data_IF_410540071781
#
_entry.id   IF_410540071781
#
_cell.length_a   1.000
_cell.length_b   1.000
_cell.length_c   1.000
_cell.angle_alpha   90.00
_cell.angle_beta   90.00
_cell.angle_gamma   90.00
#
_symmetry.space_group_name_H-M   'P 1'
#
loop_
_entity.id
_entity.type
_entity.pdbx_description
1 polymer ?
#
# COMPACT_ATOMS: atom_id res chain seq x y z
N UNK A 1 31.91 -40.22 -8.15
CA UNK A 1 32.26 -39.36 -7.78
C UNK A 1 31.10 -38.03 -7.47
N UNK A 2 30.58 -38.91 -6.16
CA UNK A 2 29.40 -37.43 -5.85
C UNK A 2 30.29 -36.29 -4.66
N UNK A 3 30.57 -35.08 -5.10
CA UNK A 3 30.77 -34.11 -4.41
C UNK A 3 29.93 -33.86 -3.20
N UNK A 4 29.69 -34.32 -2.03
CA UNK A 4 28.88 -34.02 -0.89
C UNK A 4 28.82 -32.33 -0.33
N UNK A 5 27.73 -31.54 -0.59
CA UNK A 5 27.93 -30.17 -0.23
C UNK A 5 27.31 -30.37 1.33
N UNK A 6 28.26 -30.17 2.00
CA UNK A 6 27.72 -29.57 3.26
C UNK A 6 27.69 -28.12 3.70
N UNK A 7 26.37 -27.64 3.96
CA UNK A 7 25.85 -26.80 4.17
C UNK A 7 26.77 -26.44 5.69
N UNK A 8 27.81 -25.89 5.54
CA UNK A 8 28.15 -25.03 6.94
C UNK A 8 27.36 -23.81 7.54
N UNK A 9 25.76 -24.40 8.08
CA UNK A 9 25.39 -23.49 8.89
C UNK A 9 26.69 -23.35 9.80
N UNK A 10 26.87 -21.78 9.94
CA UNK A 10 28.20 -21.46 10.75
C UNK A 10 27.70 -21.62 12.14
N UNK A 11 28.43 -22.36 12.87
CA UNK A 11 28.40 -22.52 14.11
C UNK A 11 28.03 -21.23 14.48
N UNK A 12 27.00 -20.86 15.80
CA UNK A 12 27.08 -19.21 16.50
C UNK A 12 28.24 -18.28 16.49
N UNK A 13 28.60 -16.96 15.67
CA UNK A 13 29.42 -16.68 16.01
C UNK A 13 28.94 -15.45 17.23
N UNK A 14 29.79 -16.01 18.07
CA UNK A 14 29.92 -14.80 19.06
C UNK A 14 30.48 -13.70 19.15
N UNK A 15 31.21 -13.35 18.41
CA UNK A 15 31.97 -11.99 17.71
C UNK A 15 31.22 -10.60 17.43
N UNK A 16 31.72 -10.21 18.59
CA UNK A 16 30.61 -8.81 19.14
C UNK A 16 30.58 -7.92 17.77
N UNK A 17 31.84 -7.83 17.45
CA UNK A 17 32.07 -6.55 15.68
C UNK A 17 31.23 -7.27 14.52
N UNK A 18 30.74 -8.70 14.26
CA UNK A 18 29.95 -9.11 13.56
C UNK A 18 28.49 -9.20 13.86
N UNK A 19 28.47 -9.54 15.13
CA UNK A 19 27.27 -9.22 15.40
C UNK A 19 26.28 -7.93 15.25
N UNK A 20 27.46 -6.92 15.26
CA UNK A 20 26.23 -5.66 14.97
C UNK A 20 26.86 -5.57 13.62
N UNK A 21 27.58 -5.47 12.85
CA UNK A 21 28.10 -5.76 10.80
C UNK A 21 26.65 -6.72 10.67
N UNK A 22 26.68 -7.55 11.18
CA UNK A 22 25.32 -8.49 10.62
C UNK A 22 23.91 -8.75 11.34
N UNK A 23 23.48 -7.82 12.40
CA UNK A 23 22.63 -7.21 12.97
C UNK A 23 21.53 -7.53 12.17
N UNK A 24 20.33 -8.11 11.96
CA UNK A 24 19.19 -8.28 11.24
C UNK A 24 18.23 -7.64 11.86
N UNK A 25 17.23 -6.96 11.60
CA UNK A 25 15.92 -6.21 12.40
C UNK A 25 15.47 -7.39 12.67
N UNK A 26 14.68 -7.45 13.97
CA UNK A 26 14.12 -8.75 14.39
C UNK A 26 12.46 -8.81 13.58
N UNK A 27 11.57 -9.43 13.65
CA UNK A 27 10.61 -9.86 13.10
C UNK A 27 9.75 -8.97 13.85
N UNK A 28 8.78 -8.40 13.63
CA UNK A 28 7.89 -7.40 14.45
C UNK A 28 7.21 -8.46 14.54
N UNK A 29 6.39 -8.15 16.34
CA UNK A 29 5.41 -9.17 16.66
C UNK A 29 3.94 -8.86 15.85
N UNK A 30 3.82 -9.57 15.05
CA UNK A 30 2.10 -9.93 14.44
C UNK A 30 0.98 -8.74 15.61
N UNK A 31 0.78 -7.61 14.66
CA UNK A 31 -0.60 -7.07 14.81
C UNK A 31 -1.87 -7.56 14.93
N UNK A 32 -2.59 -8.10 16.01
CA UNK A 32 -3.92 -8.76 16.13
C UNK A 32 -4.90 -7.97 15.97
N UNK A 33 -4.64 -6.81 15.94
CA UNK A 33 -5.73 -5.53 16.03
C UNK A 33 -6.42 -5.65 14.59
N UNK A 34 -7.69 -6.21 14.19
CA UNK A 34 -8.85 -5.96 13.29
C UNK A 34 -9.76 -4.69 13.14
N UNK A 35 -9.73 -4.23 12.62
CA UNK A 35 -11.14 -2.98 12.70
C UNK A 35 -12.50 -3.97 12.63
N UNK A 36 -12.82 -3.04 13.88
CA UNK A 36 -14.66 -3.96 14.44
C UNK A 36 -15.41 -4.04 13.08
N UNK A 37 -15.34 -2.77 12.26
CA UNK A 37 -16.27 -2.83 11.22
C UNK A 37 -16.01 -2.07 9.88
N UNK A 38 -16.38 -1.77 9.16
CA UNK A 38 -16.04 -1.68 7.85
C UNK A 38 -16.20 -0.19 7.75
N UNK A 39 -15.25 0.51 6.91
CA UNK A 39 -14.93 1.57 6.82
C UNK A 39 -14.47 2.35 8.28
N UNK A 40 -14.10 1.47 9.33
CA UNK A 40 -13.71 1.82 10.81
C UNK A 40 -11.54 3.17 10.45
N UNK A 41 -11.47 1.70 9.58
CA UNK A 41 -9.99 2.14 9.34
C UNK A 41 -9.64 1.95 7.45
N UNK A 42 -9.25 2.79 7.17
CA UNK A 42 -8.64 2.77 5.85
C UNK A 42 -7.33 2.86 5.80
N UNK A 43 -6.87 2.14 4.75
CA UNK A 43 -5.18 2.32 4.98
C UNK A 43 -4.99 2.64 2.89
N UNK A 44 -4.14 3.69 3.06
CA UNK A 44 -4.15 4.03 1.76
C UNK A 44 -2.69 4.04 1.29
N UNK A 45 -1.98 4.37 0.08
CA UNK A 45 -1.04 3.74 -0.14
C UNK A 45 -0.97 4.62 -1.92
N UNK A 46 0.44 4.70 -2.51
CA UNK A 46 0.45 5.04 -3.58
C UNK A 46 1.28 4.02 -4.56
N UNK A 47 1.17 4.01 -5.87
CA UNK A 47 1.70 2.66 -6.33
C UNK A 47 2.79 3.71 -7.60
N UNK A 48 3.62 3.67 -7.48
CA UNK A 48 4.37 4.46 -9.29
C UNK A 48 4.43 3.67 -10.14
N UNK A 49 4.37 3.67 -11.35
CA UNK A 49 4.54 2.75 -12.51
C UNK A 49 5.89 3.28 -13.13
N UNK A 50 6.57 2.32 -13.42
CA UNK A 50 7.53 2.70 -14.45
C UNK A 50 7.56 2.49 -15.73
N UNK A 51 6.40 3.02 -16.27
CA UNK A 51 5.63 2.91 -17.58
C UNK A 51 4.46 4.05 -17.66
N UNK A 52 4.66 5.38 -17.97
CA UNK A 52 3.40 6.21 -18.36
C UNK A 52 2.21 5.16 -19.61
N UNK A 53 1.37 5.19 -19.15
CA UNK A 53 0.04 4.29 -19.56
C UNK A 53 -0.21 5.43 -20.68
N UNK A 54 -0.98 4.54 -21.56
CA UNK A 54 -1.76 5.18 -23.37
C UNK A 54 -3.04 6.33 -22.89
N UNK A 55 -2.99 6.13 -21.49
CA UNK A 55 -4.22 7.53 -21.17
C UNK A 55 -3.23 8.41 -20.03
N UNK A 56 -2.24 8.61 -19.91
CA UNK A 56 -1.05 9.78 -19.49
C UNK A 56 -1.19 9.21 -17.99
N UNK A 57 -1.75 8.46 -17.24
CA UNK A 57 -1.70 7.62 -15.72
C UNK A 57 -0.33 7.28 -15.63
N UNK A 58 0.31 7.75 -14.60
CA UNK A 58 1.86 7.23 -13.97
C UNK A 58 1.54 6.74 -12.70
N UNK A 59 0.91 6.87 -11.74
CA UNK A 59 0.80 6.55 -10.50
C UNK A 59 -1.18 5.66 -10.28
N UNK A 60 -1.11 4.96 -8.89
CA UNK A 60 -2.72 4.30 -8.80
C UNK A 60 -2.46 4.83 -7.14
N UNK A 61 -3.36 5.32 -6.99
CA UNK A 61 -3.83 4.68 -5.29
C UNK A 61 -4.36 3.71 -5.18
N UNK A 62 -4.43 2.91 -3.92
CA UNK A 62 -5.09 2.22 -3.38
C UNK A 62 -5.66 2.57 -2.23
N UNK A 63 -6.60 2.33 -1.73
CA UNK A 63 -7.37 2.73 -0.67
C UNK A 63 -8.25 1.25 0.33
N UNK A 64 -7.25 0.38 0.89
CA UNK A 64 -7.99 -0.68 1.75
C UNK A 64 -8.39 -0.58 3.06
N UNK A 65 -9.86 -1.60 2.88
CA UNK A 65 -10.52 -1.45 4.14
C UNK A 65 -9.82 -2.55 4.92
N UNK A 66 -9.47 -1.93 6.15
CA UNK A 66 -8.78 -2.98 6.74
C UNK A 66 -9.46 -3.99 8.03
N UNK A 67 -11.05 -3.82 7.72
CA UNK A 67 -12.06 -4.92 8.50
C UNK A 67 -12.53 -5.95 7.19
N UNK A 68 -12.78 -5.59 6.25
CA UNK A 68 -13.43 -6.28 5.33
C UNK A 68 -11.80 -7.08 3.92
N UNK A 69 -11.25 -6.47 4.44
CA UNK A 69 -9.73 -6.06 3.23
C UNK A 69 -10.00 -6.05 1.64
N UNK A 70 -11.07 -5.54 1.35
CA UNK A 70 -11.88 -4.70 0.21
C UNK A 70 -10.66 -3.92 -0.30
N UNK A 71 -10.28 -3.86 -1.54
CA UNK A 71 -9.16 -2.99 -2.17
C UNK A 71 -10.05 -1.60 -3.36
N UNK A 72 -9.69 -0.40 -3.26
CA UNK A 72 -10.30 0.11 -4.16
C UNK A 72 -8.91 0.75 -4.78
N UNK A 73 -8.95 0.60 -6.48
CA UNK A 73 -8.07 1.49 -6.83
C UNK A 73 -8.30 2.65 -8.12
N UNK A 74 -7.59 3.49 -7.99
CA UNK A 74 -7.81 4.73 -8.84
C UNK A 74 -6.63 5.47 -9.15
N UNK A 75 -6.32 4.83 -10.96
CA UNK A 75 -5.69 5.11 -11.38
C UNK A 75 -5.03 7.10 -11.34
N UNK A 76 -4.11 7.41 -11.24
CA UNK A 76 -3.78 9.04 -11.27
C UNK A 76 -2.75 9.43 -12.50
N UNK A 77 -2.82 10.56 -12.64
CA UNK A 77 -1.87 11.07 -13.56
C UNK A 77 -0.67 12.08 -12.82
N UNK A 78 -1.25 12.46 -11.87
CA UNK A 78 0.01 12.90 -10.65
C UNK A 78 -0.37 12.93 -8.87
N UNK A 79 1.03 12.40 -8.57
CA UNK A 79 0.89 12.64 -7.15
C UNK A 79 -0.21 13.14 -6.17
N UNK A 80 -0.32 14.74 -6.93
CA UNK A 80 -1.42 15.95 -6.07
C UNK A 80 -2.57 15.09 -6.01
N UNK A 81 -3.11 14.31 -7.26
CA UNK A 81 -4.61 14.55 -7.47
C UNK A 81 -5.08 13.37 -6.33
N UNK A 82 -4.32 12.64 -5.25
CA UNK A 82 -4.23 11.86 -4.44
C UNK A 82 -5.35 12.58 -3.47
N UNK A 83 -5.80 13.64 -3.05
CA UNK A 83 -6.43 14.75 -2.17
C UNK A 83 -7.76 14.44 -2.73
N UNK A 84 -8.41 14.71 -4.05
CA UNK A 84 -9.73 15.33 -5.25
C UNK A 84 -10.24 13.99 -4.84
N UNK A 85 -9.51 12.59 -5.58
CA UNK A 85 -9.89 11.30 -5.34
C UNK A 85 -10.03 10.78 -3.59
N UNK A 86 -9.74 11.08 -2.51
CA UNK A 86 -10.15 10.60 -1.39
C UNK A 86 -11.57 11.47 -0.90
N UNK A 87 -11.30 12.87 -1.35
CA UNK A 87 -12.74 13.50 -1.24
C UNK A 87 -13.87 12.62 -1.72
N UNK A 88 -13.58 12.38 -2.73
CA UNK A 88 -14.75 11.75 -3.82
C UNK A 88 -15.11 10.74 -3.32
N UNK A 89 -14.10 9.70 -2.93
CA UNK A 89 -14.03 8.56 -2.26
C UNK A 89 -15.12 8.37 -1.08
N UNK A 90 -14.65 9.51 -0.09
CA UNK A 90 -15.12 10.01 1.26
C UNK A 90 -16.65 9.86 0.91
N UNK A 91 -17.11 10.91 -0.06
CA UNK A 91 -18.68 11.03 -0.38
C UNK A 91 -19.18 9.59 -1.17
N UNK A 92 -18.18 9.00 -1.88
CA UNK A 92 -18.69 7.98 -1.80
C UNK A 92 -19.05 6.87 -1.43
N UNK A 93 -18.55 6.76 -0.45
CA UNK A 93 -18.52 5.75 1.05
C UNK A 93 -19.91 6.08 2.07
N UNK A 94 -19.50 7.39 2.20
CA UNK A 94 -21.15 7.91 2.82
C UNK A 94 -22.10 7.68 2.17
N UNK A 95 -22.48 7.85 0.76
CA UNK A 95 -23.80 7.62 0.25
C UNK A 95 -24.19 6.38 -0.29
N UNK A 96 -23.01 5.55 -0.79
CA UNK A 96 -23.59 4.19 -1.20
C UNK A 96 -23.07 3.12 0.03
N UNK A 97 -22.53 3.29 0.67
CA UNK A 97 -22.35 2.44 2.27
C UNK A 97 -23.10 2.76 3.74
N UNK A 98 -23.64 4.47 3.43
CA UNK A 98 -24.27 4.82 4.51
C UNK A 98 -23.13 4.68 5.85
N UNK A 99 -22.21 4.99 5.63
CA UNK A 99 -20.92 4.69 6.89
C UNK A 99 -19.84 6.12 6.59
N UNK A 100 -19.76 6.42 8.06
CA UNK A 100 -18.45 7.08 8.09
C UNK A 100 -17.03 6.21 7.80
N UNK A 101 -16.46 6.91 7.17
CA UNK A 101 -14.65 6.70 7.20
C UNK A 101 -14.24 7.29 9.11
N UNK A 102 -13.86 6.32 9.71
CA UNK A 102 -13.42 7.17 11.15
C UNK A 102 -11.92 7.35 11.26
N UNK A 103 -11.07 6.48 10.42
CA UNK A 103 -9.57 6.78 10.32
C UNK A 103 -8.65 6.33 9.32
N UNK A 104 -7.89 7.31 8.53
CA UNK A 104 -7.56 6.93 7.60
C UNK A 104 -5.49 6.90 7.89
N UNK A 105 -5.15 5.71 7.57
CA UNK A 105 -4.04 5.00 7.61
C UNK A 105 -3.10 5.80 6.54
N UNK A 106 -2.07 6.52 6.50
CA UNK A 106 -1.07 6.39 4.91
C UNK A 106 0.14 6.37 5.47
N UNK A 107 1.27 6.20 4.59
CA UNK A 107 2.32 5.95 4.56
C UNK A 107 2.56 8.29 5.05
N UNK A 108 3.76 8.37 5.46
CA UNK A 108 4.45 9.55 5.12
C UNK A 108 4.99 9.97 4.34
N UNK A 109 4.19 9.74 3.21
CA UNK A 109 3.99 10.58 1.54
C UNK A 109 3.59 11.94 1.87
N UNK A 110 4.22 12.62 0.95
CA UNK A 110 4.03 14.14 1.02
C UNK A 110 2.52 14.19 0.10
N UNK A 111 2.52 13.42 -0.64
CA UNK A 111 1.02 13.19 -1.11
C UNK A 111 0.09 13.38 -0.20
N UNK A 112 0.12 12.94 0.97
CA UNK A 112 -1.07 12.87 1.92
C UNK A 112 -0.64 13.66 3.05
N UNK A 113 0.36 14.53 3.52
CA UNK A 113 0.80 15.84 4.12
C UNK A 113 0.39 16.92 3.62
N UNK A 114 -0.54 17.63 3.48
CA UNK A 114 -1.14 18.68 2.47
C UNK A 114 -2.10 19.60 3.86
N UNK A 115 -2.13 21.07 4.25
CA UNK A 115 -2.88 21.46 5.43
C UNK A 115 -4.72 21.41 4.78
N UNK A 116 -4.86 21.31 3.31
CA UNK A 116 -6.04 21.03 2.74
C UNK A 116 -6.46 19.43 3.18
N UNK A 117 -5.92 18.82 3.11
CA UNK A 117 -6.54 17.49 3.75
C UNK A 117 -6.68 17.25 4.92
N UNK A 118 -5.78 17.72 5.97
CA UNK A 118 -5.74 17.75 7.66
C UNK A 118 -7.65 18.72 7.70
N UNK A 119 -7.55 19.85 7.02
CA UNK A 119 -8.42 20.59 7.20
C UNK A 119 -9.99 19.81 7.09
N UNK A 120 -9.55 19.12 5.92
CA UNK A 120 -10.76 18.10 5.08
C UNK A 120 -11.10 17.19 6.75
N UNK A 121 -10.05 16.39 6.92
CA UNK A 121 -10.18 15.45 7.68
C UNK A 121 -10.96 15.99 9.38
N UNK A 122 -10.39 16.76 9.64
CA UNK A 122 -10.64 17.41 10.75
C UNK A 122 -11.96 17.85 10.54
N UNK A 123 -12.41 18.57 9.81
CA UNK A 123 -13.89 19.17 9.50
C UNK A 123 -15.01 17.82 9.22
N UNK A 124 -14.21 17.19 9.00
CA UNK A 124 -15.70 15.44 9.07
C UNK A 124 -15.07 14.55 10.30
N UNK A 125 -14.04 14.93 11.54
CA UNK A 125 -14.11 13.96 12.30
C UNK A 125 -13.19 12.65 11.89
N UNK A 126 -12.71 12.79 11.22
CA UNK A 126 -12.08 11.73 10.99
C UNK A 126 -10.26 11.56 11.25
N UNK A 127 -9.84 10.42 11.96
CA UNK A 127 -8.48 10.55 12.32
C UNK A 127 -7.64 10.07 11.62
N UNK A 128 -6.45 11.54 11.28
CA UNK A 128 -4.93 10.84 10.42
C UNK A 128 -4.04 9.99 11.13
N UNK A 129 -3.77 9.05 10.44
CA UNK A 129 -2.00 8.16 10.79
C UNK A 129 -1.06 8.65 10.05
N UNK A 130 -0.57 8.65 10.28
CA UNK A 130 0.79 8.65 9.70
C UNK A 130 1.56 7.81 10.31
N UNK A 131 2.23 6.94 9.03
CA UNK A 131 3.47 5.64 9.77
C UNK A 131 4.84 6.63 10.35
N UNK A 132 5.43 6.18 11.34
CA UNK A 132 6.56 6.66 11.75
C UNK A 132 7.32 6.63 10.09
N UNK A 133 8.67 7.64 10.37
CA UNK A 133 9.53 7.44 9.18
C UNK A 133 10.33 6.58 9.56
N UNK A 134 10.71 5.21 8.09
CA UNK A 134 11.23 4.27 8.13
C UNK A 134 10.78 3.02 9.33
N UNK A 135 9.63 3.42 9.25
CA UNK A 135 8.48 1.87 9.86
C UNK A 135 7.22 2.09 8.48
N UNK A 136 7.97 1.54 7.34
CA UNK A 136 6.81 1.19 6.13
C UNK A 136 5.78 0.26 6.55
N UNK A 137 6.61 -0.74 7.42
CA UNK A 137 5.34 -1.88 7.41
C UNK A 137 4.51 -1.99 8.81
N UNK A 138 4.12 -0.56 8.56
CA UNK A 138 2.71 -0.03 9.92
C UNK A 138 2.11 0.05 8.83
N UNK A 139 2.02 0.51 7.48
CA UNK A 139 1.21 0.38 6.17
C UNK A 139 1.68 -1.02 5.53
N UNK A 140 1.94 -1.93 5.94
CA UNK A 140 2.23 -3.13 5.39
C UNK A 140 1.32 -3.80 4.50
N UNK A 141 0.10 -3.28 5.07
CA UNK A 141 -1.42 -4.23 4.68
C UNK A 141 -1.91 -3.58 3.29
N UNK A 142 -1.34 -2.12 2.78
CA UNK A 142 -1.43 -1.49 1.81
C UNK A 142 -0.30 -1.61 0.86
N UNK A 143 0.62 -1.91 1.36
CA UNK A 143 1.98 -2.32 0.39
C UNK A 143 1.66 -3.89 -0.34
N UNK A 144 1.66 -5.10 0.50
CA UNK A 144 1.00 -6.24 0.34
C UNK A 144 -0.11 -5.98 -0.87
N UNK A 145 -1.02 -5.27 -0.50
CA UNK A 145 -2.09 -5.75 -1.90
C UNK A 145 -1.46 -4.93 -2.85
N UNK A 146 -1.00 -3.90 -3.03
CA UNK A 146 -0.05 -3.19 -3.92
C UNK A 146 0.48 -4.45 -4.75
N UNK A 147 1.64 -4.67 -4.20
CA UNK A 147 2.25 -6.10 -4.48
C UNK A 147 1.30 -7.13 -5.25
N UNK A 148 0.49 -7.69 -4.52
CA UNK A 148 -0.72 -8.60 -5.18
C UNK A 148 -0.84 -8.24 -6.56
N UNK A 149 -1.30 -6.62 -6.45
CA UNK A 149 -2.37 -6.34 -7.64
C UNK A 149 -1.08 -5.87 -8.76
N UNK A 150 -0.07 -5.55 -8.27
CA UNK A 150 1.26 -5.65 -9.52
C UNK A 150 1.36 -6.94 -10.19
N UNK A 151 1.73 -8.03 -9.12
CA UNK A 151 1.78 -8.77 -10.16
C UNK A 151 1.20 -9.67 -10.76
N UNK A 152 -0.49 -9.50 -10.49
CA UNK A 152 -1.61 -9.72 -11.15
C UNK A 152 -1.74 -9.40 -12.23
N UNK A 153 -1.70 -7.64 -12.59
CA UNK A 153 -1.27 -6.85 -13.84
C UNK A 153 -0.15 -7.24 -15.06
N UNK A 154 1.33 -7.36 -13.95
CA UNK A 154 2.04 -8.06 -14.83
C UNK A 154 1.33 -9.22 -15.15
N UNK A 155 1.15 -10.42 -15.00
CA UNK A 155 0.57 -11.54 -15.24
C UNK A 155 -1.11 -11.70 -16.34
N UNK A 156 -1.39 -10.86 -16.25
CA UNK A 156 -2.56 -10.18 -17.03
C UNK A 156 -2.00 -9.69 -18.59
N UNK A 157 -0.86 -8.76 -18.69
CA UNK A 157 -0.20 -8.23 -19.61
C UNK A 157 0.54 -9.42 -20.57
N UNK A 158 1.30 -9.76 -19.20
CA UNK A 158 2.01 -11.16 -19.98
C UNK A 158 1.15 -12.38 -21.06
N UNK A 159 0.04 -12.90 -20.00
CA UNK A 159 -0.36 -13.72 -20.47
C UNK A 159 -1.34 -13.00 -22.00
N UNK A 160 -2.29 -11.85 -21.62
CA UNK A 160 -3.28 -10.94 -22.96
C UNK A 160 -1.58 -10.60 -24.11
N UNK A 161 -0.31 -10.94 -24.32
CA UNK A 161 0.52 -9.92 -25.10
C UNK A 161 0.68 -8.58 -24.84
N UNK A 162 0.26 -8.26 -24.08
CA UNK A 162 -0.53 -6.59 -24.27
C UNK A 162 0.85 -5.95 -23.87
N UNK A 163 1.32 -4.63 -24.12
CA UNK A 163 2.47 -3.96 -24.17
C UNK A 163 1.92 -3.16 -22.71
N UNK A 164 2.89 -2.47 -21.75
CA UNK A 164 3.14 -2.40 -20.63
C UNK A 164 2.50 -1.04 -20.49
N UNK A 165 2.55 0.21 -21.58
CA UNK A 165 1.14 0.93 -21.31
C UNK A 165 -0.18 0.85 -20.92
N UNK A 166 -0.62 -0.71 -21.22
CA UNK A 166 -2.16 -0.94 -21.28
C UNK A 166 -2.53 -1.20 -19.41
N UNK A 167 -1.47 -0.66 -18.48
CA UNK A 167 -1.68 -1.44 -17.38
C UNK A 167 -2.38 -1.18 -16.72
N UNK A 168 -3.21 0.05 -16.86
CA UNK A 168 -4.91 0.61 -16.09
C UNK A 168 -5.79 -0.42 -16.34
N UNK A 169 -5.78 -0.72 -18.16
CA UNK A 169 -7.02 -1.36 -18.03
C UNK A 169 -6.77 -3.30 -17.50
N UNK A 170 -5.52 -3.48 -17.06
CA UNK A 170 -5.49 -4.73 -16.48
C UNK A 170 -5.38 -4.71 -14.94
N UNK A 171 -5.09 -3.42 -14.37
CA UNK A 171 -5.25 -3.18 -12.94
C UNK A 171 -6.79 -2.99 -12.99
N UNK A 172 -7.81 -2.62 -14.03
CA UNK A 172 -8.98 -2.16 -13.82
C UNK A 172 -10.04 -4.10 -13.72
N UNK A 173 -9.25 -4.92 -14.02
CA UNK A 173 -9.49 -6.53 -14.09
C UNK A 173 -8.72 -7.27 -13.00
N UNK A 174 -7.57 -7.03 -12.29
CA UNK A 174 -7.18 -7.15 -11.32
C UNK A 174 -8.01 -6.80 -9.99
N UNK A 175 -8.77 -5.76 -9.94
CA UNK A 175 -9.12 -5.37 -8.81
C UNK A 175 -10.84 -5.58 -8.81
#
# INVERSE_FOLDING_TARGET
DSFDFHCNKATSHTCHACQLAKHVRLPFSESFTIAPFPFHTIHCDVWTSPVLSNSGFQYFLVVLDDCTHFAWTFPLRHKSDVFEVLITFHAYVATQFQRPILTIHTDNGREFDNTAFRNFLTNHGIVFHLTCPYTSQQNGRAEQIIRTLTEGLRSLLFHSSMPTKFWPDALATTT
#
